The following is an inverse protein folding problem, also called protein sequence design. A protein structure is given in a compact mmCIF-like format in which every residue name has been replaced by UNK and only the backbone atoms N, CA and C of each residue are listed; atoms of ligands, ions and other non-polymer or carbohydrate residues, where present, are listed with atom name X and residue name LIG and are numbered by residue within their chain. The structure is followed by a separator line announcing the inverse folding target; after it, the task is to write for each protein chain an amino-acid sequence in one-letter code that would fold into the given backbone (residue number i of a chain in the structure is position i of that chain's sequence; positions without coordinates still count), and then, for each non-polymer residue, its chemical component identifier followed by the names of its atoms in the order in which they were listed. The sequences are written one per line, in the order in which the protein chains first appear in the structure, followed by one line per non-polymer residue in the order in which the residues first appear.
data_IF_951366802528
#
_entry.id   IF_951366802528
#
_cell.length_a   1.000
_cell.length_b   1.000
_cell.length_c   1.000
_cell.angle_alpha   90.00
_cell.angle_beta   90.00
_cell.angle_gamma   90.00
#
_symmetry.space_group_name_H-M   'P 1'
#
loop_
_entity.id
_entity.type
_entity.pdbx_description
1 polymer ?
#
# COMPACT_ATOMS: atom_id res chain seq x y z
N UNK A 1 3.76 29.29 8.27
CA UNK A 1 4.22 29.10 6.49
C UNK A 1 3.36 27.86 6.73
N UNK A 2 3.21 26.49 7.19
CA UNK A 2 2.89 25.40 7.24
C UNK A 2 1.29 25.12 7.26
N UNK A 3 0.67 25.93 7.91
CA UNK A 3 -1.01 25.86 8.12
C UNK A 3 -1.69 26.32 7.13
N UNK A 4 -0.80 27.48 6.34
CA UNK A 4 -1.51 28.04 5.20
C UNK A 4 -1.03 27.27 4.22
N UNK A 5 -0.06 26.78 3.82
CA UNK A 5 0.20 25.83 2.64
C UNK A 5 -0.58 24.68 2.56
N UNK A 6 -1.13 23.82 3.95
CA UNK A 6 -2.06 23.45 3.76
C UNK A 6 -3.39 24.13 3.59
N UNK A 7 -3.83 24.68 4.66
CA UNK A 7 -5.72 25.46 3.88
C UNK A 7 -5.27 25.77 2.43
N UNK A 8 -4.68 25.90 1.93
CA UNK A 8 -4.75 26.66 0.29
C UNK A 8 -4.37 25.11 -0.89
N UNK A 9 -3.69 24.24 -0.09
CA UNK A 9 -3.78 23.25 -1.09
C UNK A 9 -5.10 22.54 -1.13
N UNK A 10 -5.82 22.16 0.81
CA UNK A 10 -6.97 21.45 0.88
C UNK A 10 -8.09 22.78 -0.02
N UNK A 11 -8.19 23.62 0.00
CA UNK A 11 -9.27 24.95 -0.83
C UNK A 11 -8.78 24.71 -2.24
N UNK A 12 -7.58 24.21 -2.87
CA UNK A 12 -7.97 23.91 -4.00
C UNK A 12 -8.00 22.60 -4.39
N UNK A 13 -7.60 21.88 -3.87
CA UNK A 13 -8.56 20.56 -3.79
C UNK A 13 -9.30 20.01 -3.65
N UNK A 14 -10.36 21.01 -3.22
CA UNK A 14 -11.61 20.67 -2.35
C UNK A 14 -12.61 20.34 -3.55
N UNK A 15 -12.55 21.22 -4.89
CA UNK A 15 -13.94 20.80 -5.89
C UNK A 15 -13.61 19.96 -6.18
N UNK A 16 -12.08 19.69 -7.23
CA UNK A 16 -11.69 18.21 -7.24
C UNK A 16 -12.33 17.01 -6.72
N UNK A 17 -12.22 17.32 -5.48
CA UNK A 17 -12.23 16.17 -4.73
C UNK A 17 -13.63 15.61 -4.61
N UNK A 18 -14.90 16.38 -4.98
CA UNK A 18 -16.22 16.36 -4.51
C UNK A 18 -16.51 16.04 -6.06
N UNK A 19 -15.69 15.90 -7.38
CA UNK A 19 -16.39 15.77 -8.70
C UNK A 19 -16.69 13.89 -8.68
N UNK A 20 -17.49 13.67 -9.92
CA UNK A 20 -17.42 12.34 -9.51
C UNK A 20 -16.41 11.29 -9.97
N UNK A 21 -16.30 10.09 -10.27
CA UNK A 21 -14.65 9.15 -10.12
C UNK A 21 -14.31 9.30 -11.62
N UNK A 22 -15.40 9.53 -12.32
CA UNK A 22 -15.11 9.45 -14.00
C UNK A 22 -14.73 11.17 -14.75
N UNK A 23 -14.76 11.93 -14.03
CA UNK A 23 -14.21 12.97 -14.33
C UNK A 23 -12.57 13.10 -13.90
N UNK A 24 -12.33 12.06 -13.00
CA UNK A 24 -10.94 12.20 -12.39
C UNK A 24 -10.32 11.38 -13.65
N UNK A 25 -10.89 10.09 -13.98
CA UNK A 25 -10.12 9.62 -14.82
C UNK A 25 -10.18 10.07 -15.95
N UNK A 26 -10.94 11.47 -16.46
CA UNK A 26 -10.75 12.13 -17.63
C UNK A 26 -9.64 13.01 -17.72
N UNK A 27 -9.29 13.69 -16.06
CA UNK A 27 -8.15 13.88 -15.93
C UNK A 27 -6.99 13.39 -15.81
N UNK A 28 -7.17 12.31 -14.96
CA UNK A 28 -5.63 10.73 -14.98
C UNK A 28 -5.12 11.08 -16.85
N UNK A 29 -5.71 11.05 -17.71
CA UNK A 29 -5.39 11.53 -18.98
C UNK A 29 -4.63 12.31 -19.19
N UNK A 30 -4.84 13.83 -18.46
CA UNK A 30 -4.08 14.88 -18.99
C UNK A 30 -2.59 14.70 -17.87
N UNK A 31 -3.14 14.03 -16.82
CA UNK A 31 -1.46 13.78 -15.90
C UNK A 31 -0.65 13.12 -16.28
N UNK A 32 -1.17 12.07 -16.93
CA UNK A 32 -0.28 11.08 -17.91
C UNK A 32 -0.15 11.47 -18.31
N UNK A 33 -0.54 12.53 -19.54
CA UNK A 33 0.33 13.23 -20.90
C UNK A 33 1.55 14.17 -20.08
N UNK A 34 0.97 14.92 -18.90
CA UNK A 34 2.24 15.81 -18.36
C UNK A 34 3.39 15.38 -17.79
N UNK A 35 3.00 14.02 -16.98
CA UNK A 35 4.09 13.49 -16.40
C UNK A 35 5.21 12.61 -17.30
N UNK A 36 4.20 11.73 -18.05
CA UNK A 36 5.13 10.86 -19.23
C UNK A 36 5.96 11.45 -20.38
N UNK A 37 4.86 12.52 -21.06
CA UNK A 37 5.27 13.15 -22.00
C UNK A 37 6.11 14.56 -22.14
N UNK A 38 6.04 15.63 -21.05
CA UNK A 38 6.35 16.74 -20.85
C UNK A 38 7.38 16.68 -20.19
N UNK A 39 7.18 16.16 -18.77
CA UNK A 39 8.12 16.35 -17.58
C UNK A 39 8.68 14.72 -17.36
N UNK A 40 8.70 13.99 -18.23
CA UNK A 40 9.51 12.48 -18.67
C UNK A 40 9.96 12.12 -17.10
N UNK A 41 9.22 12.18 -16.06
CA UNK A 41 9.37 12.27 -14.64
C UNK A 41 9.52 11.36 -14.38
N UNK A 42 10.94 11.07 -13.67
CA UNK A 42 11.90 9.72 -13.48
C UNK A 42 11.57 8.47 -14.22
N UNK A 43 11.46 9.01 -16.23
CA UNK A 43 11.48 7.91 -16.79
C UNK A 43 13.00 7.30 -16.81
N UNK A 44 14.39 7.51 -16.34
CA UNK A 44 15.22 7.24 -16.44
C UNK A 44 15.48 5.90 -15.21
N UNK A 45 14.67 6.16 -14.11
CA UNK A 45 14.50 5.18 -13.14
C UNK A 45 13.89 3.91 -13.23
N UNK A 46 12.43 4.45 -14.08
CA UNK A 46 11.26 3.70 -14.31
C UNK A 46 11.81 2.45 -16.05
N UNK A 47 12.43 3.13 -16.65
CA UNK A 47 13.36 2.10 -17.68
C UNK A 47 14.33 1.38 -16.84
N UNK A 48 15.03 1.78 -16.32
CA UNK A 48 15.96 1.62 -15.81
C UNK A 48 15.32 -0.03 -14.92
N UNK A 49 14.73 0.09 -13.92
CA UNK A 49 14.17 -0.93 -13.39
C UNK A 49 13.38 -1.89 -14.15
N UNK A 50 12.90 -1.53 -15.36
CA UNK A 50 11.99 -2.58 -16.44
C UNK A 50 13.14 -3.27 -16.99
N UNK A 51 14.27 -2.49 -17.52
CA UNK A 51 14.80 -3.55 -18.36
C UNK A 51 15.84 -4.50 -17.22
N UNK A 52 16.33 -4.35 -15.77
CA UNK A 52 16.63 -4.89 -15.23
C UNK A 52 15.62 -6.06 -14.66
N UNK A 53 14.54 -5.41 -14.53
CA UNK A 53 13.61 -6.64 -13.91
C UNK A 53 12.98 -7.88 -14.86
N UNK A 54 13.06 -7.19 -16.31
CA UNK A 54 12.69 -8.40 -17.16
C UNK A 54 13.68 -8.09 -18.46
N UNK A 55 14.75 -8.77 -18.00
CA UNK A 55 16.36 -8.57 -19.30
C UNK A 55 15.70 -9.22 -20.34
N UNK A 56 14.95 -10.22 -20.67
CA UNK A 56 14.15 -11.19 -21.73
C UNK A 56 13.53 -10.12 -22.53
N UNK A 57 12.81 -8.75 -22.13
CA UNK A 57 11.94 -8.11 -23.16
C UNK A 57 12.65 -7.31 -24.01
N UNK A 58 12.12 -7.41 -25.34
CA UNK A 58 12.29 -6.07 -26.31
C UNK A 58 12.11 -4.47 -25.57
N UNK A 59 12.83 -3.44 -26.19
CA UNK A 59 12.59 -2.15 -25.78
C UNK A 59 11.15 -1.90 -25.92
N UNK A 60 10.18 -1.96 -26.91
CA UNK A 60 8.88 -2.16 -27.11
C UNK A 60 8.49 -2.88 -26.37
N UNK A 61 8.46 -3.68 -25.89
CA UNK A 61 7.47 -4.23 -24.71
C UNK A 61 7.34 -3.74 -23.44
N UNK A 62 8.98 -3.34 -23.23
CA UNK A 62 9.62 -2.46 -21.64
C UNK A 62 8.67 -0.82 -21.49
N UNK A 63 8.69 -0.25 -22.98
CA UNK A 63 8.00 0.54 -23.44
C UNK A 63 6.64 0.96 -22.94
N UNK A 64 5.75 -0.27 -23.55
CA UNK A 64 4.82 -0.78 -23.36
C UNK A 64 3.97 -0.58 -21.76
N UNK A 65 4.91 -0.98 -21.46
CA UNK A 65 4.65 -1.60 -19.98
C UNK A 65 5.03 0.03 -18.88
N UNK A 66 5.66 0.95 -19.55
CA UNK A 66 5.77 2.12 -18.69
C UNK A 66 5.11 3.05 -19.08
N UNK A 67 4.13 3.02 -20.45
CA UNK A 67 3.48 3.59 -21.05
C UNK A 67 1.48 3.16 -19.95
N UNK A 68 1.76 2.21 -19.77
CA UNK A 68 0.49 1.46 -18.63
C UNK A 68 0.75 2.23 -16.99
N UNK A 69 2.33 1.95 -17.00
CA UNK A 69 2.49 2.38 -15.94
C UNK A 69 1.85 4.09 -15.23
N UNK A 70 2.66 4.97 -16.69
CA UNK A 70 1.99 6.08 -16.17
C UNK A 70 0.73 6.16 -16.39
N UNK A 71 -0.07 5.51 -17.20
CA UNK A 71 -1.46 5.71 -17.09
C UNK A 71 -2.14 5.46 -15.40
N UNK A 72 -1.38 4.20 -15.07
CA UNK A 72 -1.98 3.70 -14.00
C UNK A 72 -1.14 5.02 -12.79
N UNK A 73 -0.43 5.10 -12.67
CA UNK A 73 0.03 5.45 -11.91
C UNK A 73 -1.08 7.25 -11.54
N UNK A 74 -1.19 7.48 -12.92
CA UNK A 74 -2.12 8.68 -12.65
C UNK A 74 -3.65 8.83 -12.61
N UNK A 75 -4.10 7.58 -12.65
CA UNK A 75 -5.44 6.97 -11.88
C UNK A 75 -4.83 7.21 -10.59
N UNK A 76 -3.77 6.25 -9.80
CA UNK A 76 -3.72 6.48 -8.42
C UNK A 76 -4.12 7.86 -7.93
N UNK A 77 -3.22 8.85 -8.41
CA UNK A 77 -3.33 10.04 -8.18
C UNK A 77 -4.21 11.11 -8.32
N UNK A 78 -5.14 10.48 -8.82
CA UNK A 78 -6.81 11.25 -8.66
C UNK A 78 -7.86 10.32 -8.44
N UNK A 79 -7.90 9.12 -8.23
CA UNK A 79 -8.32 8.50 -7.22
C UNK A 79 -7.99 8.59 -5.85
N UNK A 80 -6.91 9.01 -5.82
CA UNK A 80 -6.43 9.68 -4.35
C UNK A 80 -7.34 10.92 -4.01
N UNK A 81 -7.37 11.89 -4.71
CA UNK A 81 -7.91 13.48 -4.40
C UNK A 81 -9.37 12.92 -4.41
N UNK A 82 -9.81 12.00 -5.28
CA UNK A 82 -11.49 11.82 -5.53
C UNK A 82 -11.88 11.25 -3.72
N UNK A 83 -10.88 10.63 -3.33
CA UNK A 83 -11.42 9.44 -1.71
C UNK A 83 -10.94 10.24 -1.07
N UNK A 84 -10.55 11.81 -1.00
CA UNK A 84 -10.19 12.59 0.02
C UNK A 84 -11.67 13.32 -0.09
N UNK A 85 -12.82 13.02 -0.75
CA UNK A 85 -13.74 14.48 -0.91
C UNK A 85 -14.86 13.09 -0.15
N UNK A 86 -14.50 11.89 0.03
CA UNK A 86 -15.34 11.15 0.75
C UNK A 86 -15.62 11.17 1.86
N UNK A 87 -15.93 12.20 2.63
CA UNK A 87 -16.15 12.27 3.90
C UNK A 87 -17.14 11.65 4.11
N UNK A 88 -18.01 11.30 3.22
CA UNK A 88 -19.36 10.41 3.69
C UNK A 88 -19.33 9.22 3.49
N UNK A 89 -19.08 8.03 4.24
CA UNK A 89 -18.25 6.31 3.74
C UNK A 89 -19.68 5.96 2.43
N UNK A 90 -20.73 6.39 2.48
CA UNK A 90 -21.60 5.91 1.37
C UNK A 90 -21.41 6.40 0.12
N UNK A 91 -20.60 7.71 -0.07
CA UNK A 91 -19.75 7.92 -1.54
C UNK A 91 -18.90 6.83 -1.68
N UNK A 92 -18.48 6.52 -0.89
CA UNK A 92 -16.71 5.73 -1.15
C UNK A 92 -17.58 4.19 -1.41
N UNK A 93 -18.48 3.51 -0.33
CA UNK A 93 -19.50 2.00 -1.06
C UNK A 93 -19.91 1.95 -2.11
N UNK A 94 -20.31 3.36 -2.55
CA UNK A 94 -21.17 3.58 -3.79
C UNK A 94 -20.64 3.10 -5.07
N UNK A 95 -18.61 3.41 -4.62
CA UNK A 95 -18.29 3.46 -5.86
C UNK A 95 -17.03 2.53 -5.79
N UNK A 96 -17.48 1.52 -4.57
CA UNK A 96 -16.38 0.41 -3.66
C UNK A 96 -15.51 0.12 -5.39
N UNK A 97 -14.04 0.78 -5.06
CA UNK A 97 -12.87 0.46 -6.26
C UNK A 97 -12.55 -0.76 -5.53
N UNK A 98 -12.67 -1.06 -4.29
CA UNK A 98 -12.16 -1.59 -3.84
C UNK A 98 -12.87 -3.41 -3.43
N UNK A 99 -12.15 -4.65 -3.78
CA UNK A 99 -12.88 -5.95 -3.56
C UNK A 99 -11.82 -6.81 -2.31
N UNK A 100 -12.39 -7.33 -1.65
CA UNK A 100 -11.96 -8.53 -0.74
C UNK A 100 -11.92 -10.04 -1.50
N UNK A 101 -11.26 -10.56 -1.95
CA UNK A 101 -11.13 -12.24 -2.00
C UNK A 101 -11.63 -12.62 -1.29
N UNK A 102 -11.15 -13.12 -0.37
CA UNK A 102 -10.97 -13.96 0.83
C UNK A 102 -10.50 -13.29 2.22
N UNK A 103 -11.56 -12.64 2.83
CA UNK A 103 -11.00 -11.95 4.02
C UNK A 103 -11.09 -13.27 4.83
N UNK A 104 -11.75 -14.52 4.89
CA UNK A 104 -11.28 -15.26 5.99
C UNK A 104 -9.96 -15.75 6.24
N UNK A 105 -9.00 -15.76 5.15
CA UNK A 105 -7.75 -16.10 5.33
C UNK A 105 -7.32 -14.89 6.58
N UNK A 106 -7.76 -14.11 6.80
CA UNK A 106 -6.70 -12.86 7.75
C UNK A 106 -7.67 -13.01 8.97
N UNK A 107 -9.52 -13.43 9.42
CA UNK A 107 -10.12 -14.16 10.09
C UNK A 107 -9.08 -14.77 11.22
N UNK A 108 -9.51 -15.86 9.96
CA UNK A 108 -8.46 -17.25 10.41
C UNK A 108 -6.94 -17.17 11.02
N UNK A 109 -6.56 -16.40 10.72
CA UNK A 109 -4.86 -16.09 11.33
C UNK A 109 -5.10 -15.31 12.39
N UNK A 110 -6.23 -13.98 12.66
CA UNK A 110 -6.55 -13.07 13.88
C UNK A 110 -6.79 -14.34 15.16
N UNK A 111 -7.60 -15.56 14.60
CA UNK A 111 -8.50 -16.16 15.83
C UNK A 111 -7.01 -16.85 16.28
N UNK A 112 -6.16 -17.16 15.99
CA UNK A 112 -5.22 -18.56 16.32
C UNK A 112 -3.65 -17.47 16.94
N UNK A 113 -3.72 -16.24 16.40
CA UNK A 113 -2.62 -15.37 16.59
C UNK A 113 -3.03 -13.68 17.64
N UNK A 114 -1.88 -13.48 18.44
CA UNK A 114 -2.20 -12.24 19.04
C UNK A 114 -2.07 -11.02 18.35
N UNK A 115 -1.87 -10.95 17.36
CA UNK A 115 -1.87 -10.07 16.25
C UNK A 115 -1.58 -10.17 14.66
N UNK A 116 -1.81 -9.73 13.69
CA UNK A 116 -1.79 -10.42 12.53
C UNK A 116 -0.82 -9.23 11.50
N UNK A 117 0.18 -9.74 11.11
CA UNK A 117 1.24 -8.98 10.20
C UNK A 117 0.90 -8.65 8.92
N UNK A 118 0.87 -8.08 8.17
CA UNK A 118 0.34 -7.92 6.57
C UNK A 118 1.57 -7.38 5.94
N UNK A 119 2.39 -8.10 4.92
CA UNK A 119 3.19 -7.07 4.28
C UNK A 119 2.39 -7.18 2.91
N UNK A 120 2.86 -5.78 2.47
CA UNK A 120 2.05 -5.15 1.51
C UNK A 120 3.31 -4.45 0.66
N UNK A 121 2.48 -4.17 -0.69
CA UNK A 121 3.51 -3.46 -1.79
C UNK A 121 2.77 -2.78 -1.98
N UNK A 122 3.65 -1.37 -3.31
CA UNK A 122 3.18 -0.44 -4.08
C UNK A 122 2.56 -0.68 -5.34
N UNK A 123 1.80 -2.19 -4.92
CA UNK A 123 0.86 -2.61 -5.91
C UNK A 123 -0.57 -2.01 -5.63
N UNK A 124 -1.46 -1.59 -7.38
CA UNK A 124 -2.46 -1.08 -7.03
C UNK A 124 -2.78 0.30 -6.04
N UNK A 125 -3.87 0.52 -5.87
CA UNK A 125 -3.87 2.20 -5.13
C UNK A 125 -3.83 1.66 -3.71
N UNK A 126 -2.62 1.49 -2.92
CA UNK A 126 -2.19 1.37 -1.53
C UNK A 126 -2.97 2.59 -0.84
N UNK A 127 -3.69 3.75 -1.72
CA UNK A 127 -4.03 4.98 -0.77
C UNK A 127 -5.10 4.48 -0.09
N UNK A 128 -6.46 3.44 -0.85
CA UNK A 128 -7.55 3.67 -0.09
C UNK A 128 -7.72 2.30 1.01
N UNK A 129 -6.50 1.88 1.44
CA UNK A 129 -6.15 0.42 3.09
C UNK A 129 -6.62 1.26 3.85
N UNK A 130 -6.97 2.62 4.17
CA UNK A 130 -7.56 3.26 5.26
C UNK A 130 -9.36 3.16 5.21
N UNK A 131 -9.59 2.81 4.36
CA UNK A 131 -11.13 2.48 4.70
C UNK A 131 -11.42 1.16 4.24
N UNK A 132 -10.66 0.12 4.76
CA UNK A 132 -10.35 -1.42 4.22
C UNK A 132 -11.48 -2.16 4.97
N UNK A 133 -12.16 -1.94 5.65
CA UNK A 133 -13.18 -2.12 6.78
C UNK A 133 -14.58 -1.75 5.90
N UNK A 134 -14.35 -1.17 5.13
CA UNK A 134 -15.50 -1.15 3.90
C UNK A 134 -15.66 -1.55 2.24
N UNK A 135 -14.29 -2.45 2.45
CA UNK A 135 -14.37 -2.82 0.94
C UNK A 135 -15.32 -3.90 1.14
N UNK A 136 -15.59 -4.18 -0.50
CA UNK A 136 -16.58 -4.93 -1.27
C UNK A 136 -16.13 -6.27 -0.89
N UNK A 137 -17.13 -7.43 -0.35
CA UNK A 137 -16.52 -8.64 0.03
C UNK A 137 -17.66 -9.75 -0.69
N UNK A 138 -17.12 -11.11 -0.81
CA UNK A 138 -18.37 -12.50 -0.81
C UNK A 138 -19.25 -12.24 -0.32
N UNK A 139 -20.42 -12.10 -0.22
CA UNK A 139 -21.69 -12.72 0.66
C UNK A 139 -21.53 -13.76 1.41
N UNK A 140 -21.86 -13.29 3.39
CA UNK A 140 -21.65 -14.21 4.24
C UNK A 140 -20.38 -14.16 4.67
N UNK A 141 -19.22 -13.70 4.13
CA UNK A 141 -17.80 -14.09 4.54
C UNK A 141 -17.68 -12.86 5.65
N UNK A 142 -16.39 -13.08 6.46
CA UNK A 142 -16.53 -12.53 7.79
C UNK A 142 -15.83 -11.02 7.13
N UNK A 143 -16.07 -10.14 7.71
CA UNK A 143 -15.47 -8.70 7.92
C UNK A 143 -14.13 -8.22 9.04
N UNK A 144 -12.94 -9.02 9.30
CA UNK A 144 -11.39 -8.97 9.94
C UNK A 144 -11.35 -7.94 10.61
N UNK A 145 -11.60 -6.67 9.45
CA UNK A 145 -11.14 -5.28 10.03
C UNK A 145 -12.37 -4.74 9.99
N UNK A 146 -11.90 -3.52 11.51
CA UNK A 146 -12.69 -2.71 11.87
C UNK A 146 -11.91 -1.30 12.40
N UNK A 147 -12.37 -0.47 13.30
CA UNK A 147 -11.93 0.82 13.49
C UNK A 147 -11.04 0.50 14.82
N UNK A 148 -10.99 -0.48 15.24
CA UNK A 148 -10.66 -1.09 16.82
C UNK A 148 -8.84 -1.69 16.25
N UNK A 149 -9.10 -2.39 15.15
CA UNK A 149 -7.85 -3.73 15.23
C UNK A 149 -7.31 -2.85 13.82
N UNK A 150 -7.62 -1.97 13.26
CA UNK A 150 -6.53 -2.27 11.86
C UNK A 150 -5.28 -0.34 12.08
N UNK A 151 -4.76 -0.91 11.92
CA UNK A 151 -3.28 -0.26 11.67
C UNK A 151 -2.51 0.26 10.02
N UNK A 152 -2.42 0.97 10.10
CA UNK A 152 -1.69 1.41 9.24
C UNK A 152 -0.26 2.16 9.19
N UNK A 153 0.87 1.54 9.18
CA UNK A 153 2.27 1.41 9.70
C UNK A 153 3.07 2.89 8.36
N UNK A 154 2.99 3.77 8.40
CA UNK A 154 3.62 4.72 7.87
C UNK A 154 4.69 5.15 7.76
N UNK A 155 5.94 5.59 6.73
CA UNK A 155 6.88 6.82 6.68
C UNK A 155 6.32 8.69 6.56
N UNK A 156 6.79 9.09 7.92
CA UNK A 156 6.52 10.74 7.39
C UNK A 156 7.30 11.25 6.41
N UNK A 157 6.13 11.96 5.87
CA UNK A 157 7.08 12.91 4.27
C UNK A 157 7.80 13.69 4.93
N UNK A 158 8.83 14.48 4.22
CA UNK A 158 9.74 15.30 5.29
C UNK A 158 8.48 16.67 4.57
N UNK A 159 7.65 17.04 3.92
CA UNK A 159 7.03 18.13 4.21
C UNK A 159 5.63 18.26 4.74
N UNK A 160 5.39 18.57 5.96
CA UNK A 160 4.70 18.75 7.09
C UNK A 160 3.54 19.41 6.52
N UNK A 161 3.05 19.55 5.29
CA UNK A 161 1.53 20.42 4.24
C UNK A 161 1.27 18.97 3.57
N UNK A 162 2.47 18.04 3.10
CA UNK A 162 1.75 16.72 2.72
C UNK A 162 1.69 15.82 4.01
N UNK A 163 2.17 15.36 4.97
CA UNK A 163 2.09 14.24 5.87
C UNK A 163 1.12 15.08 6.18
N UNK A 164 0.06 16.14 6.97
CA UNK A 164 -1.07 16.22 7.36
C UNK A 164 -2.00 15.96 6.01
N UNK A 165 -2.13 16.30 4.85
CA UNK A 165 -2.66 16.46 3.57
C UNK A 165 -3.53 15.12 3.76
N UNK A 166 -1.91 13.66 3.61
CA UNK A 166 -2.01 12.68 3.25
C UNK A 166 -2.86 11.93 4.41
N UNK A 167 -2.50 12.07 5.86
CA UNK A 167 -3.22 12.00 6.88
C UNK A 167 -4.26 11.97 6.85
N UNK A 168 -5.20 13.37 6.48
CA UNK A 168 -6.32 13.53 6.41
C UNK A 168 -7.05 12.83 5.14
N UNK A 169 -6.60 12.68 4.16
CA UNK A 169 -7.12 12.07 3.24
C UNK A 169 -7.05 10.28 3.30
N UNK A 170 -6.25 9.88 4.22
CA UNK A 170 -5.79 8.60 4.06
C UNK A 170 -7.31 8.24 5.22
N UNK A 171 -7.57 9.01 6.20
CA UNK A 171 -8.47 8.81 7.49
C UNK A 171 -9.82 9.20 6.89
N UNK A 172 -9.70 9.75 6.07
CA UNK A 172 -11.42 10.27 5.36
C UNK A 172 -12.51 9.74 5.60
N UNK A 173 -12.68 8.40 5.29
CA UNK A 173 -13.79 7.51 6.12
C UNK A 173 -13.81 7.09 7.01
N UNK A 174 -13.21 6.67 7.81
CA UNK A 174 -12.94 7.09 9.44
C UNK A 174 -13.89 7.30 10.21
N UNK A 175 -15.09 7.12 10.95
CA UNK A 175 -16.27 8.14 11.26
C UNK A 175 -15.27 8.88 13.04
N UNK A 176 -14.87 7.91 13.82
CA UNK A 176 -14.41 8.30 14.76
C UNK A 176 -12.87 8.65 14.61
N UNK A 177 -12.15 9.81 14.24
CA UNK A 177 -10.93 9.72 13.95
C UNK A 177 -10.32 10.38 14.82
N UNK A 178 -10.91 10.83 16.34
CA UNK A 178 -10.57 11.50 17.36
C UNK A 178 -9.91 10.65 18.04
N UNK A 179 -10.39 9.27 18.29
CA UNK A 179 -10.74 8.22 19.25
C UNK A 179 -9.29 7.00 17.90
N UNK A 180 -9.43 7.11 16.70
CA UNK A 180 -8.54 6.21 15.77
C UNK A 180 -7.17 6.30 15.87
N UNK A 181 -6.39 5.35 16.79
CA UNK A 181 -4.56 5.82 17.22
C UNK A 181 -4.17 4.72 16.08
N UNK A 182 -4.91 4.15 15.30
CA UNK A 182 -4.09 2.89 14.19
C UNK A 182 -3.33 3.38 12.82
N UNK A 183 -3.26 4.78 12.68
CA UNK A 183 -2.26 5.46 11.59
C UNK A 183 -1.01 6.16 12.71
N UNK A 184 0.07 5.01 12.36
CA UNK A 184 1.13 4.75 13.08
C UNK A 184 2.96 5.11 12.02
N UNK A 185 3.35 5.85 12.85
CA UNK A 185 4.57 6.72 12.12
C UNK A 185 5.58 5.46 12.48
N UNK A 186 6.86 4.77 11.45
CA UNK A 186 7.50 3.77 11.54
C UNK A 186 8.35 3.81 12.57
N UNK A 187 8.91 5.35 12.93
CA UNK A 187 9.89 5.24 14.26
C UNK A 187 9.09 4.95 15.73
N UNK A 188 7.69 4.81 15.77
CA UNK A 188 6.67 4.76 16.74
C UNK A 188 5.96 3.19 16.98
N UNK A 189 6.50 2.76 15.71
CA UNK A 189 5.43 1.28 15.48
C UNK A 189 5.88 0.46 16.30
N UNK A 190 7.11 0.36 16.36
CA UNK A 190 7.70 -1.25 18.01
C UNK A 190 6.68 -0.47 18.66
N UNK A 191 6.79 0.83 19.62
CA UNK A 191 6.31 0.69 20.68
C UNK A 191 4.76 0.61 20.36
N UNK A 192 4.81 1.36 19.91
CA UNK A 192 3.06 0.85 19.45
C UNK A 192 2.38 -0.56 19.93
N UNK A 193 3.38 -1.10 18.68
CA UNK A 193 2.69 -3.22 18.91
C UNK A 193 3.07 -3.60 20.10
N UNK A 194 4.08 -3.01 20.79
CA UNK A 194 4.09 -3.69 22.54
C UNK A 194 3.06 -3.69 23.11
N UNK A 195 2.87 -2.28 23.17
CA UNK A 195 1.56 -1.29 24.33
C UNK A 195 0.13 -2.20 24.06
N UNK A 196 -0.04 -2.64 22.27
CA UNK A 196 -1.53 -2.93 22.28
C UNK A 196 -1.31 -4.81 22.35
N UNK A 197 -0.08 -5.27 22.60
CA UNK A 197 -0.09 -6.91 22.74
C UNK A 197 -0.22 -6.78 23.96
N UNK A 198 0.69 -6.29 25.04
CA UNK A 198 0.72 -6.36 26.61
C UNK A 198 -0.75 -5.79 26.69
N UNK A 199 -1.38 -5.06 26.01
CA UNK A 199 -3.03 -4.91 26.39
C UNK A 199 -4.21 -6.13 26.11
N UNK A 200 -3.55 -7.27 25.56
CA UNK A 200 -4.32 -8.08 24.74
C UNK A 200 -5.15 -7.47 23.46
N UNK A 201 -4.48 -6.56 22.93
CA UNK A 201 -5.44 -6.24 21.70
C UNK A 201 -4.97 -6.53 20.63
N UNK A 202 -6.21 -7.48 20.07
CA UNK A 202 -5.73 -8.19 18.67
C UNK A 202 -5.65 -6.80 17.69
N UNK A 203 -4.58 -6.77 16.87
CA UNK A 203 -4.21 -5.81 16.07
C UNK A 203 -4.06 -6.17 14.46
N UNK A 204 -4.32 -5.56 13.21
CA UNK A 204 -4.05 -5.71 12.20
C UNK A 204 -3.13 -5.07 11.49
N UNK A 205 -1.25 -5.08 11.67
CA UNK A 205 -0.50 -4.04 11.06
C UNK A 205 -0.39 -4.54 9.14
N UNK A 206 -1.05 -3.35 9.12
CA UNK A 206 -0.59 -3.42 7.25
C UNK A 206 0.51 -2.31 7.19
N UNK A 207 1.93 -2.88 6.73
CA UNK A 207 3.24 -2.04 6.27
C UNK A 207 3.66 -2.45 4.95
N UNK A 208 3.79 -1.63 3.91
CA UNK A 208 4.30 -1.52 2.44
C UNK A 208 5.83 -1.93 2.81
N UNK A 209 6.23 -3.03 2.30
CA UNK A 209 7.81 -3.53 2.68
C UNK A 209 8.66 -3.67 1.59
N UNK A 210 8.06 -3.16 0.34
CA UNK A 210 8.62 -3.25 -0.92
C UNK A 210 9.68 -2.05 -1.14
N UNK A 211 10.19 -1.54 -0.82
CA UNK A 211 10.99 -0.36 -1.37
C UNK A 211 12.39 -0.82 -0.15
N UNK A 212 13.48 0.21 -0.71
CA UNK A 212 14.89 0.03 -0.22
C UNK A 212 15.09 0.27 0.91
N UNK A 213 15.65 -0.22 1.99
CA UNK A 213 15.90 0.08 3.38
C UNK A 213 16.67 1.69 3.57
N UNK A 214 16.22 2.15 4.41
CA UNK A 214 16.72 3.37 4.67
C UNK A 214 17.91 3.01 5.09
N UNK A 215 19.32 4.07 4.99
CA UNK A 215 20.09 3.91 5.35
C UNK A 215 20.71 3.78 6.69
N UNK A 216 19.80 3.90 7.10
CA UNK A 216 20.04 3.44 9.12
C UNK A 216 19.24 2.22 9.83
N UNK A 217 18.42 1.86 8.50
CA UNK A 217 17.67 0.44 8.83
C UNK A 217 18.17 -1.27 9.04
N UNK A 218 18.17 -2.26 10.01
CA UNK A 218 18.69 -3.17 9.59
C UNK A 218 18.33 -3.94 8.04
N UNK A 219 19.57 -3.81 7.63
CA UNK A 219 19.16 -4.61 6.12
C UNK A 219 19.75 -6.03 6.12
N UNK A 220 18.49 -7.22 5.28
CA UNK A 220 18.17 -7.79 5.44
C UNK A 220 18.52 -8.68 3.77
N UNK A 221 19.46 -9.46 3.57
CA UNK A 221 19.35 -9.52 2.07
C UNK A 221 18.37 -10.94 1.98
N UNK A 222 17.71 -10.83 1.23
CA UNK A 222 16.13 -11.93 0.45
C UNK A 222 17.19 -12.60 -0.65
N UNK A 223 17.98 -12.30 -0.76
CA UNK A 223 18.54 -13.14 -2.44
C UNK A 223 17.90 -12.41 -3.78
N UNK A 224 17.79 -12.93 -4.97
CA UNK A 224 17.17 -11.90 -5.91
C UNK A 224 15.87 -11.97 -5.80
N UNK A 225 15.38 -10.60 -6.64
CA UNK A 225 14.09 -10.16 -6.68
C UNK A 225 14.09 -9.44 -7.77
N UNK A 226 13.37 -9.88 -8.84
CA UNK A 226 13.32 -9.45 -10.21
C UNK A 226 14.60 -9.45 -10.71
N UNK A 227 15.20 -10.66 -10.92
CA UNK A 227 17.10 -10.52 -11.18
C UNK A 227 17.76 -9.61 -10.45
N UNK A 228 17.91 -9.63 -9.26
CA UNK A 228 18.81 -8.31 -9.00
C UNK A 228 18.67 -8.73 -7.43
N UNK A 229 19.75 -8.58 -6.92
CA UNK A 229 20.54 -8.80 -5.88
C UNK A 229 19.58 -7.88 -4.79
N UNK A 230 18.72 -7.89 -4.01
CA UNK A 230 17.90 -7.22 -3.12
C UNK A 230 18.37 -7.62 -1.78
N UNK A 231 18.24 -6.39 -0.81
CA UNK A 231 17.79 -5.84 0.44
C UNK A 231 16.53 -5.72 0.86
N UNK A 232 16.31 -6.32 2.15
CA UNK A 232 14.73 -5.76 2.99
C UNK A 232 14.65 -5.08 4.17
N UNK A 233 13.80 -4.32 4.49
CA UNK A 233 13.45 -3.79 5.62
C UNK A 233 12.57 -4.84 6.28
N UNK A 234 12.96 -5.69 7.42
CA UNK A 234 12.96 -7.29 7.64
C UNK A 234 11.81 -6.38 9.17
N UNK A 235 11.99 -5.17 9.89
CA UNK A 235 11.41 -4.44 10.94
C UNK A 235 10.22 -5.04 11.25
N UNK A 236 9.31 -5.49 9.86
CA UNK A 236 7.62 -6.06 10.40
C UNK A 236 7.96 -7.55 10.76
N UNK A 237 8.98 -8.72 10.04
CA UNK A 237 9.06 -9.62 10.17
C UNK A 237 9.85 -9.94 11.21
N UNK A 238 10.66 -9.37 12.30
CA UNK A 238 11.76 -9.29 13.19
C UNK A 238 10.73 -9.13 14.55
N UNK A 239 9.86 -8.22 14.76
CA UNK A 239 9.03 -7.99 15.57
C UNK A 239 7.61 -9.38 15.57
N UNK A 240 7.03 -9.54 14.34
CA UNK A 240 6.57 -10.85 13.77
C UNK A 240 6.46 -11.85 14.63
N UNK A 241 8.02 -12.29 14.05
CA UNK A 241 9.04 -13.54 14.94
C UNK A 241 8.74 -13.25 16.84
N UNK A 242 9.72 -12.12 17.26
CA UNK A 242 9.81 -12.13 18.66
C UNK A 242 8.10 -11.88 19.15
N UNK A 243 7.26 -11.87 18.64
CA UNK A 243 5.70 -11.82 18.88
C UNK A 243 5.29 -12.90 18.85
N UNK A 244 5.37 -13.65 17.71
CA UNK A 244 4.19 -15.20 18.09
C UNK A 244 3.15 -14.34 16.91
N UNK A 245 3.34 -13.70 16.44
CA UNK A 245 2.15 -13.24 15.14
C UNK A 245 2.10 -14.06 14.09
N UNK A 246 0.72 -13.59 13.37
CA UNK A 246 0.82 -14.59 12.00
C UNK A 246 1.12 -13.92 10.83
N UNK A 247 2.22 -14.24 9.98
CA UNK A 247 2.21 -13.15 8.68
C UNK A 247 1.35 -13.54 7.69
N UNK A 248 1.04 -12.43 7.18
CA UNK A 248 -0.26 -12.71 5.82
C UNK A 248 0.79 -11.80 4.75
N UNK A 249 0.54 -12.10 3.38
CA UNK A 249 0.78 -11.05 2.21
C UNK A 249 -0.21 -11.05 1.98
N UNK A 250 -0.12 -9.26 1.09
CA UNK A 250 -1.75 -8.54 0.61
C UNK A 250 -1.00 -8.32 -0.66
N UNK A 251 -1.65 -9.18 -1.89
CA UNK A 251 -1.67 -8.52 -3.12
C UNK A 251 -2.73 -7.62 -3.59
N UNK A 252 -2.48 -6.50 -3.97
CA UNK A 252 -3.64 -5.67 -4.96
C UNK A 252 -3.43 -5.59 -6.58
N UNK A 253 -4.49 -6.36 -6.83
CA UNK A 253 -4.09 -6.57 -8.37
C UNK A 253 -5.42 -5.47 -9.25
N UNK A 254 -5.05 -4.90 -10.10
CA UNK A 254 -5.64 -4.23 -11.10
C UNK A 254 -6.75 -5.09 -11.78
N UNK A 255 -7.89 -5.00 -11.36
CA UNK A 255 -9.11 -5.96 -12.36
C UNK A 255 -9.70 -4.73 -13.48
N UNK A 256 -10.14 -3.44 -13.50
CA UNK A 256 -9.52 -2.59 -14.10
C UNK A 256 -9.91 -1.52 -13.95
N UNK A 257 -9.14 -0.35 -14.79
CA UNK A 257 -9.29 0.86 -14.31
C UNK A 257 -10.62 1.41 -13.14
N UNK A 258 -10.25 1.71 -12.18
CA UNK A 258 -10.52 1.94 -10.78
C UNK A 258 -11.40 1.24 -10.12
N UNK A 259 -10.76 -0.33 -10.23
CA UNK A 259 -11.48 -1.61 -9.66
C UNK A 259 -9.97 -2.34 -9.65
N UNK A 260 -10.21 -2.68 -8.09
CA UNK A 260 -8.87 -3.49 -7.63
C UNK A 260 -9.68 -4.06 -6.77
N UNK A 261 -8.35 -5.56 -6.46
CA UNK A 261 -9.10 -6.54 -6.07
C UNK A 261 -8.17 -7.28 -4.91
N UNK A 262 -8.21 -7.41 -3.65
CA UNK A 262 -7.15 -7.55 -2.78
C UNK A 262 -7.25 -8.95 -2.86
N UNK A 263 -6.17 -9.34 -2.32
CA UNK A 263 -6.16 -11.10 -1.71
C UNK A 263 -5.06 -11.33 -1.14
N UNK A 264 -5.83 -12.31 -0.01
CA UNK A 264 -4.82 -12.43 0.83
C UNK A 264 -3.73 -13.92 0.64
N UNK A 265 -2.55 -14.12 0.95
CA UNK A 265 -2.20 -15.09 1.33
C UNK A 265 -1.30 -15.34 2.84
N UNK A 266 -1.53 -16.30 3.33
CA UNK A 266 -0.95 -16.58 4.65
C UNK A 266 0.40 -16.47 4.61
N UNK A 267 1.68 -16.75 5.09
CA UNK A 267 2.99 -16.77 5.30
C UNK A 267 3.40 -17.97 6.37
N UNK A 268 3.18 -17.65 7.17
CA UNK A 268 2.93 -18.27 8.41
C UNK A 268 1.94 -18.13 9.34
N UNK A 269 1.40 -19.22 10.36
CA UNK A 269 0.75 -18.64 11.13
C UNK A 269 1.02 -18.37 12.54
N UNK A 270 2.67 -18.71 12.98
CA UNK A 270 3.51 -18.34 14.46
C UNK A 270 5.05 -17.86 13.62
N UNK A 271 4.89 -16.46 13.55
CA UNK A 271 6.06 -16.16 12.99
C UNK A 271 7.72 -16.68 13.92
N UNK A 272 7.27 -17.04 15.20
CA UNK A 272 8.07 -17.30 15.90
C UNK A 272 8.99 -18.32 15.99
N UNK A 273 8.27 -19.20 15.15
CA UNK A 273 8.61 -20.60 14.39
C UNK A 273 9.54 -21.03 12.76
N UNK A 274 9.31 -19.22 12.88
CA UNK A 274 10.33 -19.02 11.38
C UNK A 274 11.10 -17.93 11.82
N UNK A 275 12.92 -18.44 10.42
CA UNK A 275 13.02 -17.35 10.19
C UNK A 275 12.62 -15.96 9.52
N UNK A 276 12.93 -14.55 9.89
CA UNK A 276 12.27 -13.77 9.40
C UNK A 276 12.91 -13.44 8.06
N UNK A 277 14.18 -13.72 8.13
CA UNK A 277 14.74 -14.09 6.64
C UNK A 277 13.77 -14.60 5.45
N UNK A 278 13.34 -15.89 5.91
CA UNK A 278 12.86 -17.22 5.25
C UNK A 278 11.52 -16.28 4.83
N UNK A 279 10.82 -15.39 5.96
CA UNK A 279 9.47 -14.48 5.94
C UNK A 279 9.57 -13.66 4.54
N UNK A 280 10.59 -12.79 4.57
CA UNK A 280 10.93 -11.91 3.42
C UNK A 280 11.14 -12.67 2.58
N UNK A 281 12.20 -14.22 2.13
CA UNK A 281 11.77 -14.33 1.18
C UNK A 281 10.71 -15.27 0.53
N UNK A 282 9.78 -15.44 1.80
CA UNK A 282 8.49 -15.78 0.75
C UNK A 282 7.64 -15.19 0.81
N UNK A 283 7.57 -13.48 0.92
CA UNK A 283 7.08 -12.39 0.90
C UNK A 283 7.53 -11.47 -1.17
N UNK A 284 8.41 -11.72 -1.17
CA UNK A 284 9.42 -11.09 -2.58
C UNK A 284 9.18 -12.00 -3.26
N UNK A 285 8.92 -13.64 -2.98
CA UNK A 285 8.67 -14.80 -3.86
C UNK A 285 7.32 -14.55 -4.40
N UNK A 286 6.31 -14.07 -3.48
CA UNK A 286 4.95 -13.97 -3.53
C UNK A 286 5.00 -12.71 -4.86
N UNK A 287 5.47 -11.29 -4.49
CA UNK A 287 5.15 -10.43 -4.61
C UNK A 287 5.84 -10.45 -6.65
N UNK A 288 7.07 -10.89 -6.36
CA UNK A 288 7.26 -11.02 -7.67
C UNK A 288 6.48 -11.52 -8.69
N UNK A 289 5.70 -12.71 -8.53
CA UNK A 289 4.59 -13.56 -9.02
C UNK A 289 3.70 -12.35 -9.51
N UNK A 290 3.15 -11.50 -8.83
CA UNK A 290 2.48 -10.65 -8.88
C UNK A 290 2.66 -9.93 -9.94
N UNK A 291 4.10 -9.22 -9.56
CA UNK A 291 4.23 -7.93 -10.85
C UNK A 291 4.63 -8.65 -11.82
N UNK A 292 4.94 -9.94 -12.11
CA UNK A 292 5.00 -10.49 -13.31
C UNK A 292 3.59 -10.63 -13.87
N UNK A 293 2.88 -10.51 -13.44
CA UNK A 293 1.40 -11.13 -13.79
C UNK A 293 1.05 -9.68 -14.46
N UNK A 294 1.27 -8.84 -13.47
CA UNK A 294 0.67 -7.51 -13.88
C UNK A 294 2.48 -6.39 -14.05
N UNK A 295 3.26 -6.21 -14.54
CA UNK A 295 4.18 -5.97 -14.70
C UNK A 295 3.68 -3.63 -14.47
N UNK A 296 3.03 -3.08 -15.21
CA UNK A 296 2.71 -2.24 -15.03
C UNK A 296 1.69 -1.73 -13.16
N UNK A 297 1.21 -2.74 -12.83
CA UNK A 297 0.75 -2.34 -11.40
C UNK A 297 1.81 -2.11 -9.88
N UNK A 298 2.95 -2.33 -10.63
CA UNK A 298 3.96 -2.01 -9.41
C UNK A 298 4.40 -0.62 -9.60
N UNK A 299 4.96 0.40 -8.43
CA UNK A 299 5.31 1.50 -8.45
C UNK A 299 7.00 1.37 -9.17
N UNK A 300 7.00 1.45 -10.26
CA UNK A 300 8.58 1.88 -10.73
C UNK A 300 9.23 2.95 -10.94
N UNK A 301 8.59 4.12 -10.24
CA UNK A 301 9.29 5.08 -9.67
C UNK A 301 10.39 5.25 -8.62
N UNK A 302 10.31 4.41 -8.06
CA UNK A 302 10.90 3.88 -6.67
C UNK A 302 12.43 3.64 -7.22
N UNK A 303 13.63 3.99 -6.54
CA UNK A 303 14.73 3.82 -6.98
C UNK A 303 15.48 2.59 -6.23
N UNK A 304 14.41 1.55 -5.94
CA UNK A 304 14.96 0.06 -5.40
C UNK A 304 16.09 0.08 -5.30
N UNK A 305 16.90 -0.44 -6.15
CA UNK A 305 18.07 -0.73 -6.40
C UNK A 305 18.75 -0.08 -6.40
N UNK A 306 19.74 0.65 -5.87
CA UNK A 306 20.92 1.89 -5.82
C UNK A 306 22.39 1.36 -6.33
#
# INVERSE_FOLDING_TARGET
MHKIGYILLKALLWIPAHMPLWFHHAMARVICWIMRDVMHYRRDVVMTNLSRSFPEKKYNELKDIADRFYSHLADIIVEAIWYGGCTNPKRFVRNCPEEMVNPEVIQDLLDVSPAVMILNSHCGNWEFFGSVDLFDRPEGSPNPFNIDNVVVVYKRPSSKVWDRFLKENRLTTVSDKEHFDGYVETSEFLRYALVNLSAGKKKLYNMNTDQAPYRNADRMPVGEFLHQPTDTMAGGAIIAHKKGMSVAYMNVSCVKRGRYRLTFTPICQDASKEDPAGIMKTYYSLLQKDIEAQPWNYLWTHKRWK
#
